data_IF_276789751540
#
_entry.id   IF_276789751540
#
_cell.length_a   1.000
_cell.length_b   1.000
_cell.length_c   1.000
_cell.angle_alpha   90.00
_cell.angle_beta   90.00
_cell.angle_gamma   90.00
#
_symmetry.space_group_name_H-M   'P 1'
#
loop_
_entity.id
_entity.type
_entity.pdbx_description
1 polymer ?
#
# COMPACT_ATOMS: atom_id res chain seq x y z
N UNK A 1 -49.78 -28.20 15.21
CA UNK A 1 -48.55 -28.99 14.05
C UNK A 1 -48.21 -27.88 12.80
N UNK A 2 -48.99 -26.94 12.47
CA UNK A 2 -48.45 -25.73 11.42
C UNK A 2 -47.60 -24.99 11.95
N UNK A 3 -47.59 -24.36 13.07
CA UNK A 3 -46.68 -23.81 13.77
C UNK A 3 -45.05 -24.00 14.23
N UNK A 4 -45.30 -25.46 14.20
CA UNK A 4 -43.51 -26.24 14.54
C UNK A 4 -43.01 -26.57 12.88
N UNK A 5 -43.78 -26.56 12.36
CA UNK A 5 -43.47 -26.55 10.66
C UNK A 5 -42.96 -24.98 10.48
N UNK A 6 -43.29 -23.85 10.43
CA UNK A 6 -42.93 -22.55 10.51
C UNK A 6 -42.16 -22.34 11.09
N UNK A 7 -41.34 -22.68 12.00
CA UNK A 7 -40.18 -22.43 13.09
C UNK A 7 -38.91 -23.09 12.41
N UNK A 8 -39.29 -24.87 12.07
CA UNK A 8 -38.60 -24.87 11.35
C UNK A 8 -37.86 -24.82 9.90
N UNK A 9 -38.83 -24.35 9.46
CA UNK A 9 -38.39 -23.21 7.82
C UNK A 9 -37.81 -22.05 8.12
N UNK A 10 -38.29 -21.27 9.43
CA UNK A 10 -37.23 -19.94 9.60
C UNK A 10 -36.33 -20.42 10.40
N UNK A 11 -35.74 -21.83 10.71
CA UNK A 11 -34.58 -22.14 11.27
C UNK A 11 -33.77 -22.53 10.16
N UNK A 12 -34.29 -23.17 9.48
CA UNK A 12 -33.88 -23.45 8.09
C UNK A 12 -32.54 -22.04 7.34
N UNK A 13 -33.67 -21.19 7.19
CA UNK A 13 -33.36 -20.02 6.55
C UNK A 13 -32.01 -19.25 6.77
N UNK A 14 -31.89 -19.20 8.40
CA UNK A 14 -31.04 -18.96 9.27
C UNK A 14 -29.69 -19.62 9.01
N UNK A 15 -29.61 -20.85 8.70
CA UNK A 15 -28.39 -21.61 8.31
C UNK A 15 -27.65 -21.63 7.24
N UNK A 16 -28.27 -20.73 6.34
CA UNK A 16 -27.93 -20.79 4.99
C UNK A 16 -27.14 -19.30 5.15
N UNK A 17 -27.01 -18.42 5.86
CA UNK A 17 -26.30 -17.04 6.23
C UNK A 17 -24.85 -17.59 7.06
N UNK A 18 -24.08 -17.73 6.12
CA UNK A 18 -22.66 -17.71 6.34
C UNK A 18 -22.32 -19.19 5.82
N UNK A 19 -22.64 -19.95 5.10
CA UNK A 19 -21.82 -20.29 3.84
C UNK A 19 -20.31 -19.64 3.45
N UNK A 20 -19.59 -19.44 3.98
CA UNK A 20 -18.12 -19.41 3.25
C UNK A 20 -17.89 -19.81 2.15
N UNK A 21 -18.45 -19.56 0.92
CA UNK A 21 -17.63 -20.40 -0.39
C UNK A 21 -16.25 -19.68 -0.76
N UNK A 22 -15.52 -20.84 0.10
CA UNK A 22 -14.34 -20.38 0.06
C UNK A 22 -14.09 -20.52 -1.42
N UNK A 23 -13.62 -19.62 -2.10
CA UNK A 23 -12.74 -19.66 -3.67
C UNK A 23 -11.82 -20.52 -3.42
N UNK A 24 -12.22 -22.07 -3.50
CA UNK A 24 -11.14 -23.23 -4.07
C UNK A 24 -10.33 -23.39 -4.91
N UNK A 25 -8.76 -22.18 -5.01
CA UNK A 25 -8.16 -22.11 -5.28
C UNK A 25 -7.33 -23.78 -4.97
N UNK A 26 -6.62 -23.95 -6.40
CA UNK A 26 -5.91 -25.43 -6.48
C UNK A 26 -4.23 -24.92 -6.41
N UNK A 27 -3.98 -23.70 -6.66
CA UNK A 27 -2.97 -23.24 -6.62
C UNK A 27 -2.58 -21.83 -6.62
N UNK A 28 -0.87 -21.50 -6.14
CA UNK A 28 -0.65 -20.05 -5.71
C UNK A 28 -0.94 -19.23 -6.93
N UNK A 29 -0.72 -19.78 -7.91
CA UNK A 29 -1.01 -19.25 -9.66
C UNK A 29 -2.71 -18.54 -9.94
N UNK A 30 -3.56 -19.97 -9.34
CA UNK A 30 -4.49 -18.97 -9.27
C UNK A 30 -5.06 -18.05 -8.18
N UNK A 31 -4.88 -18.23 -7.28
CA UNK A 31 -4.72 -16.73 -6.49
C UNK A 31 -4.64 -15.64 -6.30
N UNK A 32 -2.75 -15.93 -7.20
CA UNK A 32 -2.08 -14.91 -7.89
C UNK A 32 -3.05 -14.03 -8.69
N UNK A 33 -3.62 -14.79 -9.74
CA UNK A 33 -4.34 -14.34 -10.98
C UNK A 33 -5.57 -13.36 -10.29
N UNK A 34 -6.50 -14.10 -9.33
CA UNK A 34 -7.61 -13.61 -9.00
C UNK A 34 -7.22 -12.27 -8.29
N UNK A 35 -6.29 -12.20 -7.20
CA UNK A 35 -5.59 -10.81 -6.70
C UNK A 35 -5.32 -9.75 -7.93
N UNK A 36 -4.53 -10.46 -8.84
CA UNK A 36 -4.35 -9.75 -9.97
C UNK A 36 -5.39 -8.49 -10.97
N UNK A 37 -6.92 -9.80 -11.16
CA UNK A 37 -7.96 -9.44 -11.70
C UNK A 37 -9.12 -8.26 -10.80
N UNK A 38 -8.94 -8.60 -9.36
CA UNK A 38 -9.45 -7.66 -8.12
C UNK A 38 -8.60 -6.49 -8.06
N UNK A 39 -7.34 -6.19 -8.40
CA UNK A 39 -6.51 -5.04 -8.14
C UNK A 39 -6.42 -4.65 -9.71
N UNK A 40 -6.69 -4.95 -11.14
CA UNK A 40 -6.86 -4.45 -12.14
C UNK A 40 -6.52 -2.96 -12.66
N UNK A 41 -7.21 -2.02 -11.60
CA UNK A 41 -7.69 -0.52 -11.68
C UNK A 41 -6.18 0.06 -10.82
N UNK A 42 -5.55 -0.93 -10.06
CA UNK A 42 -4.25 -0.70 -9.58
C UNK A 42 -2.83 -0.85 -10.00
N UNK A 43 -2.87 -1.36 -11.29
CA UNK A 43 -2.12 -2.02 -12.34
C UNK A 43 -0.91 -1.08 -12.64
N UNK A 44 0.03 -1.12 -12.57
CA UNK A 44 1.00 -0.30 -13.17
C UNK A 44 1.05 -0.73 -14.69
N UNK A 45 0.54 -1.57 -15.38
CA UNK A 45 0.70 -2.30 -16.81
C UNK A 45 -1.00 -2.23 -16.89
N UNK A 46 -1.19 -1.80 -18.73
CA UNK A 46 -2.06 -1.44 -19.72
C UNK A 46 -2.83 -2.91 -19.51
N UNK A 47 -3.62 -3.21 -19.07
CA UNK A 47 -4.28 -4.51 -19.04
C UNK A 47 -5.85 -4.03 -19.61
N UNK A 48 -5.98 -4.60 -20.80
CA UNK A 48 -6.86 -4.66 -21.45
C UNK A 48 -8.18 -5.77 -20.96
N UNK A 49 -8.66 -5.97 -19.77
CA UNK A 49 -9.83 -6.76 -19.32
C UNK A 49 -10.60 -5.77 -18.17
N UNK A 50 -11.55 -6.29 -17.91
CA UNK A 50 -12.81 -5.64 -17.18
C UNK A 50 -12.58 -5.62 -15.82
N UNK A 51 -13.09 -4.30 -15.06
CA UNK A 51 -12.72 -3.94 -13.86
C UNK A 51 -13.66 -5.00 -13.23
N UNK A 52 -12.85 -5.94 -12.11
CA UNK A 52 -13.90 -6.79 -11.47
C UNK A 52 -14.30 -6.20 -9.99
N UNK A 53 -13.73 -4.86 -9.49
CA UNK A 53 -13.96 -4.37 -8.50
C UNK A 53 -13.27 -2.67 -8.59
N UNK A 54 -14.03 -1.70 -7.97
CA UNK A 54 -13.53 -0.56 -8.10
C UNK A 54 -12.74 -0.36 -6.77
N UNK A 55 -11.07 -0.06 -6.22
CA UNK A 55 -10.29 -0.01 -5.36
C UNK A 55 -11.24 0.01 -4.12
N UNK A 56 -11.21 -0.37 -3.51
CA UNK A 56 -11.40 -0.34 -1.35
C UNK A 56 -12.68 0.01 -1.43
N UNK A 57 -13.91 -0.07 -2.69
CA UNK A 57 -15.25 -0.47 -2.20
C UNK A 57 -15.37 -1.67 -0.94
N UNK A 58 -16.72 -1.73 -1.09
CA UNK A 58 -16.90 -3.40 -0.59
C UNK A 58 -17.07 -4.29 -1.05
N UNK A 59 -17.40 -4.16 -2.46
CA UNK A 59 -16.96 -5.20 -3.14
C UNK A 59 -15.34 -5.73 -3.05
N UNK A 60 -14.49 -5.19 -3.60
CA UNK A 60 -13.18 -5.33 -3.45
C UNK A 60 -12.78 -6.02 -2.51
N UNK A 61 -13.05 -5.18 -1.40
CA UNK A 61 -12.34 -5.58 0.34
C UNK A 61 -13.26 -6.62 0.24
N UNK A 62 -14.07 -7.12 0.19
CA UNK A 62 -14.90 -8.80 0.11
C UNK A 62 -13.79 -9.95 -1.02
N UNK A 63 -13.80 -9.24 -1.84
CA UNK A 63 -13.02 -9.94 -3.05
C UNK A 63 -11.55 -10.43 -2.48
N UNK A 64 -11.47 -9.51 -2.12
CA UNK A 64 -9.73 -9.69 -1.59
C UNK A 64 -9.64 -10.40 -0.57
N UNK A 65 -10.64 -10.26 0.59
CA UNK A 65 -10.74 -11.23 1.51
C UNK A 65 -10.80 -12.98 1.36
N UNK A 66 -11.65 -13.11 -0.04
CA UNK A 66 -12.34 -14.26 -0.45
C UNK A 66 -11.22 -15.21 -0.60
N UNK A 67 -10.36 -14.27 -1.33
CA UNK A 67 -9.28 -14.96 -1.88
C UNK A 67 -7.98 -14.82 -0.98
N UNK A 68 -7.79 -14.07 -0.40
CA UNK A 68 -6.99 -14.95 1.18
C UNK A 68 -7.36 -16.19 1.46
N UNK A 69 -8.93 -15.86 2.07
CA UNK A 69 -8.95 -17.88 2.45
C UNK A 69 -8.92 -18.49 1.38
N UNK A 70 -9.24 -18.36 -0.26
CA UNK A 70 -8.95 -19.30 -0.25
C UNK A 70 -7.55 -19.79 -0.77
N UNK A 71 -6.53 -18.39 -0.89
CA UNK A 71 -5.27 -18.87 -0.68
C UNK A 71 -4.43 -19.89 0.53
N UNK A 72 -5.50 -19.05 1.52
CA UNK A 72 -4.92 -20.36 2.83
C UNK A 72 -5.23 -21.62 2.95
N UNK A 73 -6.21 -21.91 2.12
CA UNK A 73 -6.60 -23.51 1.88
C UNK A 73 -5.83 -24.07 1.27
N UNK A 74 -5.03 -24.00 0.66
CA UNK A 74 -3.92 -24.06 -0.43
C UNK A 74 -2.51 -24.67 0.46
N UNK A 75 -1.49 -25.22 -0.05
CA UNK A 75 -0.07 -25.59 0.53
C UNK A 75 0.97 -24.19 -0.12
N UNK A 76 1.32 -23.46 0.60
CA UNK A 76 2.21 -22.29 0.34
C UNK A 76 3.68 -22.55 0.74
N UNK A 77 4.53 -22.25 0.21
CA UNK A 77 5.81 -21.74 0.89
C UNK A 77 5.79 -20.80 1.96
N UNK A 78 7.16 -20.96 2.41
CA UNK A 78 7.24 -20.23 3.54
C UNK A 78 7.40 -19.00 3.60
N UNK A 79 7.77 -18.12 2.32
CA UNK A 79 7.38 -16.81 2.08
C UNK A 79 6.41 -16.39 1.22
N UNK A 80 5.63 -17.52 0.74
CA UNK A 80 4.09 -17.10 0.39
C UNK A 80 3.34 -17.26 1.54
N UNK A 81 3.60 -18.06 2.56
CA UNK A 81 2.94 -18.07 3.40
C UNK A 81 3.15 -16.38 4.21
N UNK A 82 4.13 -15.99 4.15
CA UNK A 82 4.64 -15.07 5.38
C UNK A 82 3.81 -13.53 4.03
N UNK A 83 4.11 -13.78 3.19
CA UNK A 83 3.60 -12.70 2.29
C UNK A 83 1.63 -12.39 2.83
N UNK A 84 1.44 -13.52 2.50
CA UNK A 84 -0.37 -13.97 2.80
C UNK A 84 -0.89 -13.44 4.23
N UNK A 85 0.14 -13.79 5.46
CA UNK A 85 0.01 -13.65 6.52
C UNK A 85 -0.29 -11.68 6.77
N UNK A 86 0.76 -11.38 5.98
CA UNK A 86 1.02 -9.93 6.01
C UNK A 86 -0.27 -9.25 5.62
N UNK A 87 -0.38 -9.49 4.12
CA UNK A 87 -1.15 -9.52 3.19
C UNK A 87 -3.23 -9.34 4.15
N UNK A 88 -3.28 -10.46 4.96
CA UNK A 88 -4.22 -10.43 5.91
C UNK A 88 -4.34 -9.35 7.38
N UNK A 89 -3.10 -9.46 7.64
CA UNK A 89 -2.85 -8.58 8.56
C UNK A 89 -3.34 -7.12 8.53
N UNK A 90 -3.01 -6.76 7.18
CA UNK A 90 -3.19 -5.23 6.45
C UNK A 90 -4.75 -4.66 6.44
N UNK A 91 -5.55 -6.17 5.90
CA UNK A 91 -7.16 -5.83 5.51
C UNK A 91 -7.61 -5.17 7.10
N UNK A 92 -7.22 -5.02 7.78
CA UNK A 92 -7.38 -4.46 9.56
C UNK A 92 -7.14 -3.31 9.79
N UNK A 93 -6.37 -2.69 8.99
CA UNK A 93 -5.63 -1.32 9.48
C UNK A 93 -6.43 -0.26 8.46
N UNK A 94 -6.40 0.79 9.14
CA UNK A 94 -7.22 2.07 8.72
C UNK A 94 -7.08 2.63 7.05
N UNK A 95 -5.63 1.79 6.43
CA UNK A 95 -5.72 1.92 5.08
C UNK A 95 -6.49 2.29 4.24
N UNK A 96 -7.41 1.02 4.17
CA UNK A 96 -9.25 0.59 3.82
C UNK A 96 -10.36 2.20 3.73
N UNK A 97 -9.88 2.92 4.83
CA UNK A 97 -10.73 4.63 4.31
C UNK A 97 -9.78 5.22 3.54
N UNK A 98 -8.60 5.06 3.16
CA UNK A 98 -8.36 5.95 1.99
C UNK A 98 -8.01 5.33 1.24
N UNK A 99 -8.91 5.19 0.17
CA UNK A 99 -10.48 4.53 -0.66
C UNK A 99 -9.15 4.83 -2.49
N UNK A 100 -8.41 6.04 -2.33
CA UNK A 100 -7.63 5.82 -3.77
C UNK A 100 -6.07 6.04 -2.97
N UNK A 101 -5.56 5.02 -2.87
CA UNK A 101 -4.06 4.66 -3.36
C UNK A 101 -3.22 5.82 -4.05
N UNK A 102 -2.14 6.90 -3.62
CA UNK A 102 -2.10 8.13 -4.05
C UNK A 102 -1.02 7.52 -5.25
N UNK A 103 -0.26 6.80 -5.09
CA UNK A 103 0.64 5.70 -6.03
C UNK A 103 0.04 5.55 -7.28
N UNK A 104 -1.28 5.30 -7.46
CA UNK A 104 -1.90 5.17 -8.17
C UNK A 104 -2.70 5.58 -8.74
N UNK A 105 -2.41 6.14 -10.28
CA UNK A 105 -3.69 7.04 -11.16
C UNK A 105 -5.07 6.15 -11.47
N UNK A 106 -5.87 5.54 -10.84
CA UNK A 106 -7.07 4.74 -11.15
C UNK A 106 -7.81 5.57 -12.29
N UNK A 107 -7.86 6.88 -12.44
CA UNK A 107 -8.65 7.22 -13.89
C UNK A 107 -7.98 7.29 -14.64
N UNK A 108 -6.69 7.30 -14.75
CA UNK A 108 -6.09 6.89 -16.09
C UNK A 108 -6.12 5.12 -16.39
N UNK A 109 -6.20 4.65 -15.52
CA UNK A 109 -6.17 2.92 -15.64
C UNK A 109 -7.78 2.46 -15.88
N UNK A 110 -8.57 2.97 -15.02
CA UNK A 110 -10.40 3.08 -15.70
C UNK A 110 -10.35 3.19 -17.14
N UNK A 111 -10.22 4.65 -17.44
CA UNK A 111 -10.31 4.75 -18.66
C UNK A 111 -9.73 3.75 -20.00
N UNK A 112 -8.83 2.91 -19.73
CA UNK A 112 -7.90 1.94 -21.04
C UNK A 112 -8.44 1.15 -20.73
N UNK A 113 -9.53 0.50 -19.68
CA UNK A 113 -10.41 -0.44 -19.83
C UNK A 113 -11.97 -1.10 -21.00
N UNK A 114 -11.88 -1.75 -21.41
CA UNK A 114 -13.02 -1.92 -22.65
C UNK A 114 -14.30 -1.89 -22.02
N UNK A 115 -14.70 -1.87 -21.02
CA UNK A 115 -16.04 -1.97 -19.71
C UNK A 115 -15.74 -0.41 -19.35
N UNK A 116 -15.40 0.46 -19.59
CA UNK A 116 -14.97 1.94 -19.33
C UNK A 116 -16.49 2.56 -19.32
N UNK A 117 -16.83 2.60 -17.55
CA UNK A 117 -17.90 3.38 -17.01
C UNK A 117 -17.71 4.32 -16.56
N UNK A 118 -18.38 5.39 -16.84
CA UNK A 118 -18.34 7.07 -16.41
C UNK A 118 -18.77 7.21 -15.21
N UNK A 119 -20.08 6.76 -14.91
CA UNK A 119 -20.98 6.53 -13.74
C UNK A 119 -20.30 5.63 -12.84
N UNK A 120 -19.46 4.57 -12.96
CA UNK A 120 -19.10 4.11 -12.11
C UNK A 120 -17.74 4.92 -11.63
N UNK A 121 -16.93 5.46 -12.35
CA UNK A 121 -15.93 6.54 -11.70
C UNK A 121 -16.66 7.08 -11.22
N UNK A 122 -17.35 8.13 -11.45
CA UNK A 122 -18.10 9.16 -11.27
C UNK A 122 -18.19 8.57 -9.14
N UNK A 123 -18.94 7.95 -9.87
CA UNK A 123 -19.29 6.88 -7.79
C UNK A 123 -18.64 6.65 -7.40
N UNK A 124 -17.10 5.64 -7.89
CA UNK A 124 -16.27 5.63 -7.00
C UNK A 124 -15.80 6.93 -6.47
N UNK A 125 -15.66 8.03 -7.41
CA UNK A 125 -14.82 9.39 -7.24
C UNK A 125 -15.35 9.79 -5.62
N UNK A 126 -17.29 9.70 -5.54
CA UNK A 126 -17.75 10.26 -4.36
C UNK A 126 -17.58 9.72 -3.29
N UNK A 127 -16.88 8.01 -3.65
CA UNK A 127 -16.82 7.23 -2.31
C UNK A 127 -15.72 7.65 -2.03
N UNK A 128 -15.10 8.51 -2.47
CA UNK A 128 -13.56 8.30 -1.81
C UNK A 128 -13.94 9.55 -1.29
N UNK A 129 -14.81 10.74 -1.64
CA UNK A 129 -14.68 11.75 -0.77
C UNK A 129 -15.69 11.06 0.58
N UNK A 130 -16.32 10.62 0.31
CA UNK A 130 -17.12 10.35 1.44
C UNK A 130 -16.53 9.16 2.67
N UNK A 131 -15.50 8.82 1.60
CA UNK A 131 -14.73 7.66 2.99
C UNK A 131 -13.61 8.50 3.34
N UNK A 132 -13.23 9.93 2.93
CA UNK A 132 -12.22 10.36 3.45
C UNK A 132 -12.93 11.61 4.93
N UNK A 133 -13.93 11.77 4.61
CA UNK A 133 -15.27 12.53 5.80
C UNK A 133 -15.14 11.61 6.80
N UNK A 134 -15.70 10.58 6.36
CA UNK A 134 -15.92 9.13 8.04
C UNK A 134 -14.59 8.97 8.36
N UNK A 135 -13.39 9.45 7.06
CA UNK A 135 -12.35 8.64 7.89
C UNK A 135 -11.83 10.01 9.23
N UNK A 136 -11.73 10.88 8.51
CA UNK A 136 -11.67 12.55 9.27
C UNK A 136 -12.95 12.56 10.83
N UNK A 137 -13.88 12.57 10.41
CA UNK A 137 -15.10 12.19 11.96
C UNK A 137 -14.22 10.90 12.68
N UNK A 138 -13.57 10.12 12.35
CA UNK A 138 -12.90 8.97 13.19
C UNK A 138 -11.04 9.37 13.69
N UNK A 139 -11.38 10.17 13.33
CA UNK A 139 -9.53 10.78 13.59
C UNK A 139 -8.67 10.11 12.76
N UNK A 140 -8.39 9.37 11.78
CA UNK A 140 -8.08 8.72 10.84
C UNK A 140 -7.95 9.88 9.24
N UNK A 141 -6.38 10.84 9.45
CA UNK A 141 -6.22 11.49 8.57
C UNK A 141 -5.23 11.30 7.35
N UNK A 142 -5.22 11.71 6.13
CA UNK A 142 -3.96 11.97 5.00
C UNK A 142 -2.67 12.55 5.70
N UNK A 143 -1.34 12.25 5.69
CA UNK A 143 -0.53 13.08 6.07
C UNK A 143 -0.37 14.05 5.13
N UNK A 144 0.30 15.55 5.54
CA UNK A 144 0.82 16.53 4.31
C UNK A 144 1.11 15.47 3.21
N UNK A 145 2.14 14.79 2.87
CA UNK A 145 2.67 14.41 1.82
C UNK A 145 1.45 13.64 0.97
N UNK A 146 0.61 12.83 1.77
CA UNK A 146 -0.30 12.16 1.29
C UNK A 146 -1.38 13.11 0.46
N UNK A 147 -1.94 13.74 1.29
CA UNK A 147 -2.37 15.20 0.91
C UNK A 147 -1.84 15.87 -0.33
N UNK A 148 -0.91 15.80 -0.23
CA UNK A 148 -0.78 16.87 -1.55
C UNK A 148 -0.59 16.01 -2.77
N UNK A 149 -0.10 14.81 -2.78
CA UNK A 149 -0.20 14.10 -3.85
C UNK A 149 -1.52 13.47 -4.16
N UNK A 150 -2.35 13.39 -3.49
CA UNK A 150 -3.80 13.04 -3.88
C UNK A 150 -4.78 14.41 -4.25
N UNK A 151 -3.70 15.50 -3.85
CA UNK A 151 -5.04 16.43 -4.39
C UNK A 151 -4.26 17.16 -5.58
N UNK A 152 -3.13 16.71 -6.04
CA UNK A 152 -2.27 16.73 -7.22
C UNK A 152 -2.78 15.83 -8.45
N UNK A 153 -2.90 14.44 -8.05
CA UNK A 153 -3.47 13.89 -8.65
C UNK A 153 -5.18 13.93 -9.08
N UNK A 154 -5.69 14.39 -8.16
CA UNK A 154 -6.98 15.01 -9.11
C UNK A 154 -7.32 16.24 -9.71
N UNK A 155 -6.07 17.41 -9.11
CA UNK A 155 -6.15 18.34 -10.06
C UNK A 155 -5.15 18.00 -11.46
N UNK A 156 -4.80 16.70 -11.97
CA UNK A 156 -4.30 16.74 -12.86
C UNK A 156 -5.71 15.84 -13.72
N UNK A 157 -6.38 16.00 -13.20
CA UNK A 157 -7.51 15.17 -14.24
C UNK A 157 -8.90 16.00 -14.05
N UNK A 158 -9.06 16.99 -13.66
CA UNK A 158 -9.91 18.30 -13.37
C UNK A 158 -10.64 18.96 -14.88
N UNK A 159 -9.75 18.70 -15.82
CA UNK A 159 -10.11 18.81 -17.54
C UNK A 159 -10.59 17.59 -18.32
N UNK A 160 -11.32 16.82 -16.99
CA UNK A 160 -12.00 15.46 -17.70
C UNK A 160 -13.25 15.89 -18.69
N UNK A 161 -13.52 15.64 -19.63
CA UNK A 161 -14.81 15.98 -20.52
C UNK A 161 -15.85 14.96 -19.94
N UNK A 162 -16.02 13.95 -19.30
CA UNK A 162 -17.51 13.62 -18.49
C UNK A 162 -17.73 14.43 -17.41
N UNK A 163 -18.93 15.03 -17.97
CA UNK A 163 -19.64 15.99 -16.73
C UNK A 163 -20.30 15.08 -15.43
N UNK A 164 -20.14 13.88 -15.71
CA UNK A 164 -20.62 13.83 -14.38
C UNK A 164 -19.42 13.35 -13.04
N UNK A 165 -18.23 12.60 -13.92
CA UNK A 165 -16.96 12.91 -13.48
C UNK A 165 -16.42 14.09 -13.15
N UNK A 166 -16.12 15.06 -13.97
CA UNK A 166 -15.64 16.01 -13.72
C UNK A 166 -16.47 17.14 -12.55
N UNK A 167 -18.02 16.64 -12.43
CA UNK A 167 -18.43 17.22 -11.49
C UNK A 167 -17.90 16.68 -9.83
N UNK A 168 -17.35 15.30 -9.83
CA UNK A 168 -17.14 14.51 -8.85
C UNK A 168 -16.04 14.77 -8.77
N UNK A 169 -14.85 15.05 -9.77
CA UNK A 169 -13.79 16.13 -9.65
C UNK A 169 -13.76 17.38 -8.81
N UNK A 170 -14.64 17.99 -8.78
CA UNK A 170 -14.57 19.51 -8.64
C UNK A 170 -15.01 19.43 -6.85
N UNK A 171 -15.95 18.27 -6.89
CA UNK A 171 -16.56 18.20 -5.59
C UNK A 171 -15.27 17.92 -4.98
N UNK A 172 -14.89 17.24 -5.01
CA UNK A 172 -13.21 16.23 -4.43
C UNK A 172 -12.39 17.45 -3.91
N UNK A 173 -11.82 17.96 -5.07
CA UNK A 173 -10.85 18.65 -5.20
C UNK A 173 -11.42 19.99 -3.99
N UNK A 174 -12.09 20.71 -4.28
CA UNK A 174 -12.78 21.50 -2.88
C UNK A 174 -12.97 21.14 -1.89
N UNK A 175 -13.27 19.73 -1.57
CA UNK A 175 -13.25 19.46 0.03
C UNK A 175 -11.77 18.60 0.03
N UNK A 176 -10.81 18.80 -0.63
CA UNK A 176 -9.12 18.15 -0.26
C UNK A 176 -8.37 19.41 0.14
N UNK A 177 -9.33 20.75 -0.75
CA UNK A 177 -8.49 22.12 -0.47
C UNK A 177 -8.91 22.89 1.01
N UNK A 178 -9.85 22.20 1.73
CA UNK A 178 -10.56 22.27 3.14
C UNK A 178 -9.59 21.38 3.95
N UNK A 179 -9.48 20.47 3.26
CA UNK A 179 -8.77 19.05 4.45
C UNK A 179 -7.60 19.30 5.17
N UNK A 180 -7.79 19.00 6.59
CA UNK A 180 -6.48 19.50 7.65
C UNK A 180 -5.96 18.19 7.54
N UNK A 181 -4.90 18.08 7.49
CA UNK A 181 -3.44 16.86 7.17
C UNK A 181 -3.28 16.51 8.99
N UNK A 182 -2.91 15.44 9.19
CA UNK A 182 -2.26 15.23 10.57
C UNK A 182 -0.99 15.63 10.75
N UNK A 183 -0.63 15.84 11.81
CA UNK A 183 0.63 16.46 12.01
C UNK A 183 2.03 15.43 11.83
N UNK A 184 1.60 14.33 11.90
CA UNK A 184 2.53 13.35 11.95
C UNK A 184 2.30 12.63 10.66
N UNK A 185 3.85 12.44 10.15
CA UNK A 185 4.30 11.95 8.89
C UNK A 185 3.71 10.33 9.30
N UNK A 186 4.74 9.35 9.85
CA UNK A 186 4.82 8.42 10.14
C UNK A 186 3.46 7.72 10.78
N UNK A 187 3.41 6.57 10.48
CA UNK A 187 2.14 5.46 10.86
C UNK A 187 1.65 6.01 12.03
N UNK A 188 2.60 5.80 13.20
CA UNK A 188 2.35 6.06 14.45
C UNK A 188 1.42 7.17 14.66
N UNK A 189 1.12 8.33 13.53
CA UNK A 189 -0.16 8.98 13.80
C UNK A 189 -1.23 8.69 12.97
N UNK A 190 -1.79 7.41 13.33
CA UNK A 190 -2.55 7.00 12.84
C UNK A 190 -3.59 5.96 14.11
N UNK A 191 -4.32 5.23 14.26
CA UNK A 191 -5.18 4.86 15.28
C UNK A 191 -3.98 3.04 14.58
N UNK A 192 -4.10 2.33 15.99
CA UNK A 192 -3.17 1.26 15.50
C UNK A 192 -2.01 0.88 14.94
N UNK A 193 -1.55 2.47 14.50
CA UNK A 193 -0.26 2.44 13.67
C UNK A 193 1.26 2.22 14.09
N UNK A 194 1.43 1.98 15.73
CA UNK A 194 2.33 1.09 16.14
C UNK A 194 2.74 -0.14 15.55
N UNK A 195 1.48 -0.84 16.10
CA UNK A 195 1.43 -2.05 15.60
C UNK A 195 1.41 -2.48 14.09
N UNK A 196 1.03 -1.55 13.30
CA UNK A 196 1.03 -1.73 12.00
C UNK A 196 2.27 -1.39 11.48
N UNK A 197 2.99 -0.64 12.00
CA UNK A 197 4.54 -0.58 11.40
C UNK A 197 5.60 -1.48 12.06
N UNK A 198 5.13 -2.05 13.15
CA UNK A 198 6.19 -3.08 13.82
C UNK A 198 5.13 -5.03 12.51
N UNK A 199 4.33 -4.37 12.41
CA UNK A 199 3.86 -5.80 11.58
C UNK A 199 4.64 -5.50 9.94
N UNK A 200 4.86 -4.85 9.46
CA UNK A 200 5.61 -4.41 8.09
C UNK A 200 7.17 -4.78 8.50
N UNK A 201 7.39 -4.08 9.37
CA UNK A 201 9.02 -4.60 9.69
C UNK A 201 9.30 -5.62 10.04
N UNK A 202 8.17 -6.41 10.22
CA UNK A 202 7.96 -8.35 10.91
C UNK A 202 8.64 -8.78 9.61
N UNK A 203 7.19 -8.22 8.57
CA UNK A 203 7.18 -8.42 7.19
C UNK A 203 8.53 -8.82 6.39
N UNK A 204 8.76 -7.13 6.39
CA UNK A 204 10.07 -7.13 5.20
C UNK A 204 11.33 -7.19 5.87
N UNK A 205 11.37 -7.15 7.32
CA UNK A 205 12.95 -8.05 7.84
C UNK A 205 13.23 -9.24 7.72
N UNK A 206 11.55 -10.11 7.66
CA UNK A 206 11.96 -11.44 8.14
C UNK A 206 12.10 -11.97 9.42
N UNK A 207 12.45 -10.94 10.64
CA UNK A 207 12.56 -10.99 12.15
C UNK A 207 11.67 -10.21 12.56
N UNK A 208 11.27 -11.07 13.53
CA UNK A 208 10.46 -9.50 15.30
C UNK A 208 11.37 -9.53 15.80
N UNK A 209 11.47 -8.47 15.62
CA UNK A 209 12.42 -7.63 16.25
C UNK A 209 11.71 -5.98 16.35
N UNK A 210 11.97 -5.51 17.58
CA UNK A 210 11.17 -4.24 18.22
C UNK A 210 12.24 -2.93 17.11
N UNK A 211 11.30 -1.95 16.67
CA UNK A 211 12.02 -0.80 16.64
C UNK A 211 13.36 -0.12 17.19
N UNK A 212 13.25 -0.08 18.23
CA UNK A 212 14.44 0.34 18.87
C UNK A 212 15.68 -0.37 18.89
N UNK A 213 15.63 -1.81 18.37
CA UNK A 213 16.93 -2.93 18.39
C UNK A 213 17.59 -2.59 17.25
N UNK A 214 16.23 -2.43 16.38
CA UNK A 214 16.60 -2.38 14.69
C UNK A 214 17.55 -0.82 14.72
N UNK A 215 16.87 0.01 15.43
CA UNK A 215 17.69 1.61 15.23
C UNK A 215 19.33 1.53 15.70
N UNK A 216 19.12 0.80 17.29
CA UNK A 216 20.61 1.05 17.53
C UNK A 216 21.83 0.05 17.03
N UNK A 217 21.43 -1.22 15.81
CA UNK A 217 21.97 -1.94 15.37
C UNK A 217 22.24 -1.17 13.52
N UNK A 218 21.47 -0.40 13.29
CA UNK A 218 21.75 0.26 11.75
C UNK A 218 22.42 1.56 12.31
N UNK A 219 22.48 2.29 13.73
CA UNK A 219 23.41 3.55 13.69
C UNK A 219 24.50 3.21 14.38
N UNK A 220 24.43 1.86 14.83
CA UNK A 220 25.89 1.37 15.47
C UNK A 220 26.56 0.61 13.69
N UNK A 221 26.18 0.29 13.18
CA UNK A 221 26.76 -0.74 11.39
C UNK A 221 26.85 1.16 11.18
N UNK A 222 26.14 2.16 10.99
CA UNK A 222 26.68 3.24 9.87
C UNK A 222 27.76 4.42 10.38
N UNK A 223 27.94 4.19 11.78
CA UNK A 223 29.17 4.73 12.50
C UNK A 223 30.48 3.77 11.90
N UNK A 224 30.59 3.08 11.39
CA UNK A 224 31.93 2.07 10.96
C UNK A 224 31.82 1.89 9.31
N UNK A 225 30.89 2.08 8.91
CA UNK A 225 30.53 2.40 7.55
C UNK A 225 30.95 3.72 7.17
N UNK A 226 31.97 3.60 5.53
CA UNK A 226 31.83 5.13 5.03
C UNK A 226 31.16 5.20 4.04
N UNK A 227 30.71 6.31 3.75
CA UNK A 227 29.36 6.59 2.64
C UNK A 227 31.02 6.52 1.87
N UNK A 228 30.07 5.91 0.42
CA UNK A 228 30.68 5.69 -1.19
C UNK A 228 30.22 6.06 -1.60
N UNK A 229 30.56 6.76 -3.07
CA UNK A 229 30.17 7.09 -4.24
C UNK A 229 28.87 6.24 -4.73
N UNK A 230 27.73 6.86 -4.41
CA UNK A 230 26.38 5.94 -5.05
C UNK A 230 25.84 7.20 -5.76
N UNK A 231 25.48 6.67 -6.90
CA UNK A 231 24.60 7.51 -7.83
C UNK A 231 22.88 7.35 -7.23
N UNK A 232 21.79 8.30 -6.60
CA UNK A 232 20.63 8.08 -6.64
C UNK A 232 20.15 7.68 -7.84
N UNK A 233 19.52 6.42 -7.65
CA UNK A 233 18.62 6.73 -8.71
C UNK A 233 17.14 7.01 -8.59
N UNK A 234 16.65 8.13 -8.77
CA UNK A 234 15.46 9.02 -8.83
C UNK A 234 14.72 8.31 -9.82
N UNK A 235 13.63 7.95 -9.81
CA UNK A 235 12.47 8.48 -10.72
C UNK A 235 11.34 9.48 -11.08
N UNK A 236 10.86 9.52 -11.31
CA UNK A 236 9.91 11.12 -11.77
C UNK A 236 8.49 10.46 -10.84
N UNK A 237 8.82 9.32 -10.78
CA UNK A 237 7.53 8.93 -10.32
C UNK A 237 7.06 7.80 -9.18
N UNK A 238 6.29 8.02 -8.09
CA UNK A 238 6.43 7.14 -6.58
C UNK A 238 5.44 5.62 -7.70
N UNK A 239 4.79 5.61 -8.46
CA UNK A 239 4.18 4.85 -8.76
C UNK A 239 5.27 3.07 -8.01
N UNK A 240 6.31 3.04 -8.51
CA UNK A 240 6.82 1.73 -7.64
C UNK A 240 7.68 2.50 -6.55
N UNK A 241 7.85 1.77 -5.50
CA UNK A 241 8.61 1.60 -4.76
C UNK A 241 10.39 1.61 -5.03
N UNK A 242 11.30 2.98 -4.45
CA UNK A 242 12.26 2.57 -4.77
C UNK A 242 13.16 1.26 -4.79
N UNK A 243 12.79 0.15 -3.76
CA UNK A 243 13.47 -1.33 -3.19
C UNK A 243 13.10 -2.21 -4.79
N UNK A 244 12.21 -1.96 -5.55
CA UNK A 244 12.16 -2.65 -6.68
C UNK A 244 13.24 -2.01 -7.80
N UNK A 245 14.21 -1.21 -7.76
CA UNK A 245 14.97 -0.79 -8.58
C UNK A 245 16.65 -1.99 -8.07
N UNK A 246 16.50 -2.75 -6.93
CA UNK A 246 17.58 -3.65 -6.19
C UNK A 246 17.01 -5.05 -6.59
N UNK A 247 16.11 -5.25 -7.24
CA UNK A 247 15.38 -6.45 -8.08
C UNK A 247 16.08 -7.53 -8.88
N UNK A 248 16.33 -8.78 -8.85
CA UNK A 248 16.78 -9.22 -10.00
C UNK A 248 16.22 -9.38 -11.07
N UNK A 249 16.91 -8.69 -11.78
CA UNK A 249 16.10 -8.60 -13.85
C UNK A 249 14.76 -9.67 -14.36
N UNK A 250 15.16 -11.03 -13.82
CA UNK A 250 14.66 -12.30 -13.72
C UNK A 250 13.21 -12.80 -13.52
N UNK A 251 12.64 -11.69 -12.51
CA UNK A 251 11.53 -11.50 -11.93
C UNK A 251 10.94 -13.23 -11.55
N UNK A 252 11.68 -14.18 -11.49
CA UNK A 252 10.89 -15.09 -11.43
C UNK A 252 10.36 -15.72 -10.14
N UNK A 253 10.43 -14.34 -8.50
CA UNK A 253 9.70 -15.16 -8.03
C UNK A 253 8.77 -14.03 -7.42
N UNK A 254 7.08 -14.76 -7.94
CA UNK A 254 6.04 -14.41 -7.67
C UNK A 254 5.67 -13.89 -6.13
N UNK A 255 4.44 -13.03 -6.48
CA UNK A 255 4.27 -12.73 -4.71
C UNK A 255 2.59 -12.00 -5.30
N UNK A 256 2.33 -11.50 -4.38
CA UNK A 256 0.79 -11.03 -3.95
C UNK A 256 0.62 -9.86 -3.56
N UNK A 257 1.40 -9.14 -3.34
CA UNK A 257 1.29 -7.73 -3.17
C UNK A 257 0.86 -6.85 -4.73
N UNK A 258 0.49 -6.08 -5.02
CA UNK A 258 0.45 -4.92 -6.02
C UNK A 258 0.96 -3.94 -5.81
N UNK A 259 1.49 -3.69 -4.92
CA UNK A 259 2.26 -2.01 -4.77
C UNK A 259 4.01 -2.88 -5.07
N UNK A 260 4.58 -4.51 -5.26
CA UNK A 260 5.06 -4.90 -5.51
C UNK A 260 5.22 -5.68 -6.84
N UNK A 261 4.10 -5.42 -7.73
CA UNK A 261 4.09 -5.43 -9.10
C UNK A 261 3.62 -7.42 -8.90
N UNK A 262 3.51 -7.78 -7.86
CA UNK A 262 3.32 -9.22 -7.55
C UNK A 262 4.54 -9.90 -7.51
N UNK A 263 5.44 -9.16 -7.10
CA UNK A 263 6.59 -10.14 -6.75
C UNK A 263 6.57 -9.99 -5.44
N UNK A 264 7.75 -11.32 -4.96
CA UNK A 264 8.05 -11.80 -3.38
C UNK A 264 9.85 -10.78 -3.35
N UNK A 265 9.38 -9.82 -2.42
CA UNK A 265 10.43 -9.00 -2.26
C UNK A 265 11.70 -10.04 -1.38
N UNK A 266 11.25 -10.72 -0.60
CA UNK A 266 12.30 -11.20 0.14
C UNK A 266 13.10 -12.12 -0.74
N UNK A 267 12.35 -13.14 -1.64
CA UNK A 267 13.48 -13.72 -2.50
C UNK A 267 13.64 -12.94 -4.00
N UNK A 268 13.26 -11.62 -4.30
CA UNK A 268 13.62 -10.89 -5.43
C UNK A 268 14.83 -9.78 -5.28
N UNK A 269 15.25 -9.58 -4.01
CA UNK A 269 16.43 -8.85 -3.51
C UNK A 269 17.86 -9.51 -4.59
N UNK A 270 17.93 -8.38 -4.82
CA UNK A 270 19.75 -8.74 -5.51
C UNK A 270 20.57 -8.61 -4.15
N UNK A 271 21.76 -8.69 -4.87
CA UNK A 271 22.71 -8.76 -3.50
C UNK A 271 23.51 -6.93 -3.62
N UNK A 272 23.31 -6.48 -2.51
CA UNK A 272 23.99 -4.99 -2.86
C UNK A 272 25.10 -4.51 -2.87
N UNK A 273 25.92 -3.67 -3.73
CA UNK A 273 27.24 -3.29 -3.24
C UNK A 273 27.65 -2.50 -1.94
N UNK A 274 28.39 -2.08 -1.40
CA UNK A 274 29.13 -1.75 -0.46
C UNK A 274 28.06 -0.48 0.01
N UNK A 275 28.35 0.38 -1.34
CA UNK A 275 27.71 1.54 -1.23
C UNK A 275 26.40 1.97 -1.28
N UNK A 276 24.95 0.86 -1.84
CA UNK A 276 24.14 0.52 -1.69
C UNK A 276 23.45 -0.12 -0.21
N UNK A 277 24.25 -0.60 0.24
CA UNK A 277 23.89 -1.27 1.51
C UNK A 277 24.23 0.07 2.91
N UNK A 278 25.00 1.18 2.59
CA UNK A 278 25.14 2.19 2.84
C UNK A 278 23.70 3.06 2.94
N UNK A 279 23.51 2.92 1.62
CA UNK A 279 22.02 3.85 1.35
C UNK A 279 21.10 3.00 2.11
N UNK A 280 21.29 2.22 2.03
CA UNK A 280 19.64 1.18 2.70
C UNK A 280 19.55 1.24 4.02
N UNK A 281 20.90 1.48 4.36
CA UNK A 281 20.59 1.09 6.01
C UNK A 281 20.67 2.89 6.68
N UNK A 282 20.88 4.09 5.75
CA UNK A 282 20.51 5.17 6.27
C UNK A 282 18.87 5.92 5.80
N UNK A 283 18.47 4.82 4.94
CA UNK A 283 16.93 4.79 4.54
C UNK A 283 16.05 3.98 5.34
N UNK A 284 16.45 3.01 6.10
CA UNK A 284 16.30 2.95 7.21
C UNK A 284 15.78 3.25 8.37
N UNK A 285 17.31 4.10 8.84
CA UNK A 285 17.29 4.92 10.12
C UNK A 285 15.95 5.74 9.59
N UNK A 286 16.25 6.66 8.93
CA UNK A 286 15.07 7.39 8.00
C UNK A 286 13.60 7.00 8.41
N UNK A 287 13.51 6.20 8.12
CA UNK A 287 12.40 5.24 7.91
C UNK A 287 11.58 4.86 9.95
N UNK A 288 12.61 4.69 10.41
CA UNK A 288 12.56 4.65 11.81
C UNK A 288 12.25 6.06 12.67
N UNK A 289 12.97 6.79 11.56
CA UNK A 289 12.89 8.16 12.02
C UNK A 289 11.07 8.86 12.13
N UNK A 290 10.78 8.58 11.40
CA UNK A 290 9.59 8.45 10.11
C UNK A 290 8.60 8.08 11.45
N UNK A 291 8.49 6.76 11.15
CA UNK A 291 7.70 6.20 11.54
C UNK A 291 7.27 5.72 12.77
N UNK A 292 8.40 5.84 13.57
CA UNK A 292 8.59 5.39 14.79
C UNK A 292 8.75 6.47 15.85
N UNK A 293 10.01 7.23 15.60
CA UNK A 293 10.64 8.24 16.63
C UNK A 293 9.73 9.51 16.09
N UNK A 294 8.69 9.79 15.46
CA UNK A 294 7.59 10.34 14.66
C UNK A 294 8.65 11.50 14.07
N UNK A 295 9.91 12.12 13.40
CA UNK A 295 10.60 12.58 12.94
C UNK A 295 9.94 13.61 11.81
N UNK A 296 10.01 14.94 11.75
CA UNK A 296 9.64 15.94 11.04
C UNK A 296 9.93 15.60 10.24
N UNK A 297 9.54 15.94 8.55
CA UNK A 297 10.53 16.59 7.18
C UNK A 297 11.10 16.64 7.82
N UNK A 298 11.56 17.93 7.80
CA UNK A 298 13.07 18.60 8.13
C UNK A 298 14.26 17.54 9.03
N UNK A 299 13.60 16.70 9.64
CA UNK A 299 14.47 16.12 10.43
C UNK A 299 14.91 14.62 10.15
N UNK A 300 13.65 14.34 9.10
CA UNK A 300 13.95 12.79 8.12
C UNK A 300 15.63 14.09 6.79
N UNK A 301 14.86 14.99 6.44
CA UNK A 301 15.76 16.09 5.21
C UNK A 301 17.30 16.49 5.94
N UNK A 302 17.27 16.77 7.02
CA UNK A 302 18.34 16.74 7.39
C UNK A 302 19.79 15.93 7.75
N UNK A 303 18.64 14.59 7.97
CA UNK A 303 19.14 12.97 8.17
C UNK A 303 19.73 12.70 6.77
N UNK A 304 18.97 12.47 5.91
CA UNK A 304 18.91 12.23 4.40
C UNK A 304 20.57 13.22 3.52
N UNK A 305 20.10 14.50 3.62
CA UNK A 305 21.39 15.39 3.29
C UNK A 305 22.54 14.86 3.66
N UNK A 306 22.71 15.05 5.18
CA UNK A 306 23.60 14.92 5.80
C UNK A 306 24.36 13.41 5.79
N UNK A 307 23.45 12.47 5.34
CA UNK A 307 24.26 11.36 4.94
C UNK A 307 24.94 10.99 4.11
N UNK A 308 23.89 11.04 2.79
CA UNK A 308 24.11 10.66 1.48
C UNK A 308 24.82 11.80 1.12
N UNK A 309 24.64 13.17 1.11
CA UNK A 309 25.02 14.10 0.49
C UNK A 309 24.27 14.45 -0.96
N UNK A 310 22.69 13.95 -0.83
CA UNK A 310 22.12 14.59 -1.95
C UNK A 310 21.63 15.45 -1.55
N UNK A 311 20.63 16.40 -2.30
CA UNK A 311 20.27 17.67 -2.36
C UNK A 311 18.64 17.79 -1.64
N UNK A 312 18.42 18.79 -1.25
CA UNK A 312 17.13 18.85 -1.07
C UNK A 312 15.94 18.38 -1.82
N UNK A 313 15.69 18.08 -3.56
CA UNK A 313 14.98 17.49 -3.96
C UNK A 313 14.94 15.94 -4.09
N UNK A 314 15.96 15.47 -3.85
CA UNK A 314 16.28 14.24 -3.51
C UNK A 314 16.24 13.59 -2.29
N UNK A 315 16.18 14.81 -1.29
CA UNK A 315 16.18 14.08 -0.12
C UNK A 315 14.20 14.01 -0.09
N UNK A 316 14.16 15.16 -0.44
CA UNK A 316 12.17 14.85 -0.24
C UNK A 316 11.50 13.70 -0.59
N UNK A 317 12.65 13.68 -2.23
CA UNK A 317 11.80 12.61 -2.68
C UNK A 317 11.52 10.92 -1.79
N UNK A 318 13.17 10.94 -1.60
CA UNK A 318 13.32 9.48 -0.49
C UNK A 318 12.33 10.20 0.73
N UNK A 319 11.50 11.13 1.11
CA UNK A 319 11.37 10.79 2.37
C UNK A 319 9.57 10.91 1.94
N UNK A 320 9.21 11.00 0.50
CA UNK A 320 7.90 10.47 -0.26
C UNK A 320 7.85 9.20 -0.12
N UNK A 321 8.94 8.42 -0.90
CA UNK A 321 9.23 7.26 -0.44
C UNK A 321 8.94 6.28 0.36
N UNK A 322 9.81 6.96 1.40
CA UNK A 322 9.54 6.27 2.74
C UNK A 322 8.26 6.28 3.54
N UNK A 323 7.71 7.40 3.28
CA UNK A 323 5.90 7.79 3.78
C UNK A 323 5.22 6.82 3.00
N UNK A 324 5.42 6.45 1.59
CA UNK A 324 4.46 5.59 0.87
C UNK A 324 4.30 4.35 1.26
N UNK A 325 5.85 4.21 1.57
CA UNK A 325 5.96 2.61 1.39
C UNK A 325 6.90 2.18 2.57
N UNK A 326 6.29 2.64 4.21
CA UNK A 326 6.92 2.19 5.02
C UNK A 326 7.52 0.51 5.47
N UNK A 327 8.68 1.14 5.81
CA UNK A 327 9.72 -0.30 6.38
C UNK A 327 10.04 -1.00 4.67
N UNK A 328 9.50 -1.24 3.82
CA UNK A 328 10.14 -1.57 2.73
C UNK A 328 11.64 -1.83 2.34
N UNK A 329 12.17 -0.97 3.09
CA UNK A 329 13.49 -0.27 3.08
C UNK A 329 14.68 -2.11 3.77
N UNK A 330 13.67 -2.34 4.53
CA UNK A 330 14.06 -3.33 5.66
C UNK A 330 14.33 -4.64 4.94
N UNK A 331 13.86 -5.16 3.58
CA UNK A 331 14.10 -6.20 3.04
C UNK A 331 15.52 -6.23 2.78
N UNK A 332 16.41 -4.92 3.09
CA UNK A 332 17.73 -5.09 2.67
C UNK A 332 18.73 -5.29 3.78
N UNK A 333 18.21 -5.36 5.24
CA UNK A 333 19.24 -5.46 6.25
C UNK A 333 19.42 -6.56 6.85
N UNK A 334 19.85 -7.25 6.22
CA UNK A 334 21.16 -8.51 6.07
C UNK A 334 22.46 -8.26 5.17
#
# INVERSE_FOLDING_TARGET
MLRQIVLLVVASVMLIACSEQTSGFKTFREGQQALQTINNLLSTQEQQSEAASWPFSESYLQARHQAYQGLKAIKLDVSQQAQLNYLIIAERYPERYFVWPVQRDVISQARSLDDYSVNALANWLELVETQLIAAEQSNLKLNKIELTLLHNMVKSHLDNSDDSVQAALNKLNQYLTQYKPRTKLGLVGLANGKDWYQSKLNYFSGETKPPLNWLSEIQASLKQSQSADFVLPVSDSHAKPLVMNYFVENHQHTGLDWQLDYLDPLKSKRKLTQGEQYFWQVMMETDLGIHYHTWSEQQARVNLMKRLGVDQQQADWLIEDIVLYPAMSFIFIN
#
